data_IF_590793986330
#
_entry.id   IF_590793986330
#
_cell.length_a   1.000
_cell.length_b   1.000
_cell.length_c   1.000
_cell.angle_alpha   90.00
_cell.angle_beta   90.00
_cell.angle_gamma   90.00
#
_symmetry.space_group_name_H-M   'P 1'
#
loop_
_entity.id
_entity.type
_entity.pdbx_description
1 polymer ?
#
# COMPACT_ATOMS: atom_id res chain seq x y z
N UNK A 1 31.21 -26.97 8.00
CA UNK A 1 30.51 -25.56 8.25
C UNK A 1 30.75 -24.36 7.62
N UNK A 2 29.73 -24.57 6.13
CA UNK A 2 30.00 -23.07 5.00
C UNK A 2 29.25 -21.79 5.64
N UNK A 3 29.43 -21.12 5.53
CA UNK A 3 29.85 -20.07 6.17
C UNK A 3 28.77 -19.53 4.41
N UNK A 4 27.54 -19.42 4.10
CA UNK A 4 27.40 -18.49 3.13
C UNK A 4 26.44 -17.23 3.70
N UNK A 5 28.05 -16.07 3.34
CA UNK A 5 28.11 -15.17 3.29
C UNK A 5 27.27 -14.87 2.34
N UNK A 6 25.82 -14.51 1.74
CA UNK A 6 25.57 -13.70 0.96
C UNK A 6 25.23 -12.53 1.54
N UNK A 7 25.61 -11.85 0.55
CA UNK A 7 26.01 -10.24 1.15
C UNK A 7 24.71 -9.61 0.53
N UNK A 8 23.59 -9.13 1.43
CA UNK A 8 22.37 -8.89 1.28
C UNK A 8 22.18 -7.86 0.20
N UNK A 9 23.65 -7.27 -0.58
CA UNK A 9 23.50 -6.48 -2.03
C UNK A 9 24.02 -7.16 -2.92
N UNK A 10 24.19 -9.02 -2.75
CA UNK A 10 24.35 -9.54 -3.80
C UNK A 10 23.59 -9.94 -4.71
N UNK A 11 23.72 -9.69 -6.26
CA UNK A 11 23.26 -9.70 -7.17
C UNK A 11 22.03 -10.65 -7.29
N UNK A 12 20.53 -9.68 -6.90
CA UNK A 12 19.75 -10.69 -6.60
C UNK A 12 19.44 -11.70 -8.36
N UNK A 13 19.61 -13.12 -7.82
CA UNK A 13 19.36 -14.17 -9.17
C UNK A 13 18.27 -14.24 -9.81
N UNK A 14 17.47 -13.87 -9.16
CA UNK A 14 15.78 -13.52 -9.68
C UNK A 14 15.30 -12.46 -10.49
N UNK A 15 15.52 -12.97 -12.23
CA UNK A 15 15.37 -11.82 -13.11
C UNK A 15 14.04 -11.46 -12.53
N UNK A 16 12.57 -11.54 -12.17
CA UNK A 16 11.30 -11.56 -12.29
C UNK A 16 11.61 -10.11 -11.04
N UNK A 17 11.92 -10.15 -9.84
CA UNK A 17 12.06 -9.54 -8.92
C UNK A 17 13.29 -8.54 -9.27
N UNK A 18 14.46 -8.40 -10.35
CA UNK A 18 15.13 -7.34 -10.87
C UNK A 18 13.65 -6.99 -11.70
N UNK A 19 13.09 -7.38 -12.81
CA UNK A 19 12.18 -6.41 -13.00
C UNK A 19 11.08 -5.48 -12.61
N UNK A 20 10.41 -6.64 -11.57
CA UNK A 20 9.47 -5.54 -10.79
C UNK A 20 10.36 -4.45 -10.14
N UNK A 21 11.39 -4.83 -9.32
CA UNK A 21 12.47 -3.23 -8.49
C UNK A 21 12.83 -2.82 -9.75
N UNK A 22 12.65 -2.78 -11.18
CA UNK A 22 12.90 -1.50 -12.28
C UNK A 22 11.63 -0.78 -12.31
N UNK A 23 10.50 -1.37 -11.67
CA UNK A 23 9.10 -0.81 -12.18
C UNK A 23 9.16 0.70 -11.02
N UNK A 24 8.89 1.51 -11.50
CA UNK A 24 8.79 2.94 -10.79
C UNK A 24 7.38 2.67 -10.20
N UNK A 25 7.09 2.88 -9.07
CA UNK A 25 5.75 2.51 -8.34
C UNK A 25 4.91 3.79 -7.10
N UNK A 26 4.07 4.43 -7.71
CA UNK A 26 3.43 4.92 -6.70
C UNK A 26 3.46 3.97 -5.32
N UNK A 27 3.62 4.53 -4.29
CA UNK A 27 3.30 3.93 -3.05
C UNK A 27 2.12 4.58 -2.41
N UNK A 28 1.56 3.17 -2.05
CA UNK A 28 -0.22 3.54 -0.98
C UNK A 28 -0.06 2.90 -0.02
N UNK A 29 -0.83 3.45 0.87
CA UNK A 29 -1.90 2.16 1.54
C UNK A 29 -2.94 1.51 1.88
N UNK A 30 -3.00 0.90 2.07
CA UNK A 30 -4.44 0.00 2.21
C UNK A 30 -4.71 -0.20 3.69
N UNK A 31 -5.60 0.44 3.85
CA UNK A 31 -6.48 -0.20 5.05
C UNK A 31 -7.65 -1.01 5.55
N UNK A 32 -8.27 -1.70 6.67
CA UNK A 32 -9.18 -1.97 6.42
C UNK A 32 -9.44 -2.36 7.80
N UNK A 33 -10.82 -2.80 8.05
CA UNK A 33 -11.38 -3.31 9.76
C UNK A 33 -11.28 -1.58 10.55
N UNK A 34 -11.51 -2.13 11.63
CA UNK A 34 -12.25 -0.30 12.49
C UNK A 34 -11.56 -1.04 14.27
N UNK A 35 -11.82 -0.11 15.03
CA UNK A 35 -11.09 -0.62 16.33
C UNK A 35 -9.86 -1.17 16.30
N UNK A 36 -9.93 -2.29 17.12
CA UNK A 36 -8.68 -3.14 17.57
C UNK A 36 -8.42 -4.14 16.14
N UNK A 37 -9.24 -4.46 15.15
CA UNK A 37 -9.14 -4.75 14.00
C UNK A 37 -8.80 -4.08 13.13
N UNK A 38 -8.68 -3.27 12.77
CA UNK A 38 -7.62 -2.53 12.06
C UNK A 38 -6.33 -2.92 11.69
N UNK A 39 -6.61 -3.06 9.98
CA UNK A 39 -5.33 -3.74 9.77
C UNK A 39 -4.55 -3.00 8.62
N UNK A 40 -3.68 -2.84 7.85
CA UNK A 40 -2.73 -1.91 7.24
C UNK A 40 -1.52 -2.67 6.42
N UNK A 41 -1.43 -2.38 5.00
CA UNK A 41 -0.34 -2.43 4.48
C UNK A 41 0.26 -1.52 3.19
N UNK A 42 1.63 -1.35 3.53
CA UNK A 42 1.75 -0.48 2.32
C UNK A 42 2.28 -1.46 1.11
N UNK A 43 1.26 -0.81 0.04
CA UNK A 43 1.40 -1.77 -1.54
C UNK A 43 1.77 -0.82 -2.37
N UNK A 44 2.55 -1.18 -3.41
CA UNK A 44 2.86 -0.60 -4.55
C UNK A 44 2.34 -1.54 -5.92
N UNK A 45 1.98 -2.32 -6.12
CA UNK A 45 1.16 -3.15 -7.09
C UNK A 45 -0.24 -2.93 -6.61
N UNK A 46 -0.37 -1.75 -7.39
CA UNK A 46 -1.72 -1.08 -7.28
C UNK A 46 -2.05 -0.47 -8.91
N UNK A 47 -3.24 -1.20 -9.48
CA UNK A 47 -3.59 -0.34 -10.58
C UNK A 47 -5.23 -0.17 -10.38
N UNK A 48 -5.63 1.26 -11.17
CA UNK A 48 -6.55 1.68 -11.29
C UNK A 48 -7.21 1.37 -12.69
N UNK A 49 -8.28 0.76 -12.84
CA UNK A 49 -9.29 0.14 -14.19
C UNK A 49 -10.43 1.32 -14.03
N UNK A 50 -10.23 2.24 -15.03
CA UNK A 50 -11.65 3.50 -15.38
C UNK A 50 -12.77 2.01 -15.91
N UNK A 51 -13.68 2.96 -15.22
CA UNK A 51 -14.88 1.74 -15.86
C UNK A 51 -16.88 2.53 -14.83
N UNK A 52 -17.13 2.10 -15.26
CA UNK A 52 -18.83 1.98 -14.37
C UNK A 52 -19.11 0.86 -14.00
N UNK A 53 -19.34 0.24 -12.27
CA UNK A 53 -18.07 1.35 -11.88
C UNK A 53 -16.44 0.88 -12.04
N UNK A 54 -15.89 1.80 -11.59
CA UNK A 54 -14.42 1.36 -11.59
C UNK A 54 -13.71 0.93 -10.52
N UNK A 55 -12.78 0.30 -11.29
CA UNK A 55 -12.18 -1.00 -9.89
C UNK A 55 -10.36 -0.54 -9.06
N UNK A 56 -10.21 -0.77 -8.87
CA UNK A 56 -8.61 -1.21 -8.30
C UNK A 56 -8.19 -2.85 -8.32
N UNK A 57 -7.47 -2.66 -8.60
CA UNK A 57 -6.68 -4.37 -8.27
C UNK A 57 -5.60 -3.97 -7.75
N UNK A 58 -4.95 -4.43 -6.55
CA UNK A 58 -3.77 -5.09 -5.87
C UNK A 58 -4.12 -5.78 -5.13
N UNK A 59 -2.10 -6.26 -5.79
CA UNK A 59 -1.59 -7.18 -4.94
C UNK A 59 -0.90 -7.21 -3.69
N UNK A 60 -1.21 -8.07 -2.92
CA UNK A 60 -1.06 -7.89 -1.73
C UNK A 60 -0.09 -9.26 -1.47
N UNK A 61 0.03 -9.33 -0.02
CA UNK A 61 0.65 -10.92 0.48
C UNK A 61 -0.48 -11.58 0.86
N UNK A 62 -0.25 -12.80 0.82
CA UNK A 62 -1.39 -13.63 0.82
C UNK A 62 -1.90 -13.82 2.77
N UNK A 63 -0.63 -13.61 3.46
CA UNK A 63 -0.65 -14.27 4.93
C UNK A 63 -0.74 -12.96 5.63
N UNK A 64 -0.73 -11.69 5.10
CA UNK A 64 -0.92 -10.18 5.76
C UNK A 64 -2.13 -10.12 6.54
N UNK A 65 -2.35 -9.38 7.56
CA UNK A 65 -3.03 -9.04 8.21
C UNK A 65 -4.24 -8.35 7.68
N UNK A 66 -3.86 -7.76 6.37
CA UNK A 66 -5.29 -7.01 5.67
C UNK A 66 -5.09 -8.06 4.64
N UNK A 67 -5.08 -8.66 4.04
CA UNK A 67 -5.40 -9.55 3.06
C UNK A 67 -6.93 -10.45 3.61
N UNK A 68 -6.86 -10.95 5.04
CA UNK A 68 -7.63 -11.35 5.98
C UNK A 68 -8.70 -10.37 6.75
N UNK A 69 -8.51 -9.42 6.88
CA UNK A 69 -9.16 -8.39 7.07
C UNK A 69 -10.20 -7.89 6.15
N UNK A 70 -9.46 -7.51 4.92
CA UNK A 70 -10.54 -7.45 3.59
C UNK A 70 -11.27 -8.18 3.37
N UNK A 71 -11.11 -9.23 3.29
CA UNK A 71 -11.59 -10.85 3.27
C UNK A 71 -12.77 -10.79 3.98
N UNK A 72 -12.51 -10.52 5.52
CA UNK A 72 -13.72 -10.31 6.35
C UNK A 72 -14.51 -9.59 6.49
N UNK A 73 -14.36 -8.32 6.34
CA UNK A 73 -15.01 -7.00 6.20
C UNK A 73 -15.72 -6.78 4.96
N UNK A 74 -14.84 -6.87 3.52
CA UNK A 74 -15.59 -6.43 2.76
C UNK A 74 -15.26 -5.09 2.24
N UNK A 75 -14.35 -4.52 2.70
CA UNK A 75 -13.96 -3.24 2.31
C UNK A 75 -12.91 -2.77 3.20
N UNK A 76 -12.08 -1.62 2.14
CA UNK A 76 -10.97 -1.16 2.25
C UNK A 76 -10.59 0.31 1.86
N UNK A 77 -9.64 1.17 2.42
CA UNK A 77 -9.37 2.07 2.02
C UNK A 77 -7.90 2.09 1.42
N UNK A 78 -8.07 3.14 -0.03
CA UNK A 78 -6.93 3.19 -0.69
C UNK A 78 -6.58 4.42 -0.49
N UNK A 79 -5.22 4.95 -0.07
CA UNK A 79 -4.55 6.20 0.14
C UNK A 79 -3.27 6.46 -0.46
N UNK A 80 -3.13 7.36 -1.19
CA UNK A 80 -1.72 8.08 -2.23
C UNK A 80 -1.04 8.65 -0.90
N UNK A 81 0.19 7.83 -0.61
CA UNK A 81 1.12 8.58 0.01
C UNK A 81 2.14 9.51 -0.70
N UNK A 82 2.15 10.38 0.52
CA UNK A 82 3.41 11.58 -0.36
C UNK A 82 5.18 11.34 0.83
N UNK A 83 5.94 12.02 0.03
CA UNK A 83 7.50 12.01 0.27
C UNK A 83 7.17 11.93 2.25
N UNK A 84 6.38 13.31 2.64
CA UNK A 84 6.67 13.03 4.10
C UNK A 84 6.15 11.65 5.16
N UNK A 85 5.54 11.25 4.44
CA UNK A 85 4.52 9.93 4.81
C UNK A 85 5.77 8.44 4.75
N UNK A 86 7.12 8.97 4.25
CA UNK A 86 8.01 7.68 3.82
C UNK A 86 8.43 6.60 5.22
N UNK A 87 8.50 6.94 6.35
CA UNK A 87 8.60 6.20 7.76
C UNK A 87 7.19 5.81 8.06
N UNK A 88 6.21 6.52 7.49
CA UNK A 88 4.82 5.46 8.04
C UNK A 88 4.99 4.39 7.18
N UNK A 89 5.49 4.53 5.47
CA UNK A 89 5.20 3.29 4.58
C UNK A 89 6.34 2.16 4.94
N UNK A 90 7.09 2.65 5.62
CA UNK A 90 8.25 1.28 5.92
C UNK A 90 7.72 0.66 7.05
N UNK A 91 7.04 1.40 7.93
CA UNK A 91 6.40 1.27 9.20
C UNK A 91 4.80 -0.05 8.89
N UNK A 92 4.18 0.37 7.78
CA UNK A 92 2.94 -0.78 7.18
C UNK A 92 4.09 -1.47 6.39
N UNK A 93 4.96 -1.37 6.01
CA UNK A 93 5.78 -2.63 5.19
C UNK A 93 6.21 -3.64 5.90
N UNK A 94 6.72 -3.34 7.35
CA UNK A 94 7.33 -4.25 8.19
C UNK A 94 8.47 -4.12 8.19
N UNK A 95 8.80 -3.08 7.25
CA UNK A 95 10.29 -2.75 7.85
C UNK A 95 11.17 -2.01 8.74
N UNK A 96 10.24 -0.77 9.19
CA UNK A 96 10.39 -0.14 10.27
C UNK A 96 9.96 -0.59 11.55
N UNK A 97 10.35 -0.70 13.20
CA UNK A 97 8.90 -1.03 14.10
C UNK A 97 8.04 0.23 14.32
N UNK A 98 7.35 -0.48 14.83
CA UNK A 98 6.04 0.40 14.82
C UNK A 98 5.54 0.43 16.54
N UNK A 99 6.03 1.19 17.27
CA UNK A 99 6.08 1.50 18.58
C UNK A 99 4.70 1.72 19.23
N UNK A 100 3.92 0.69 20.09
CA UNK A 100 2.69 0.78 20.38
C UNK A 100 1.35 0.51 19.61
N UNK A 101 1.93 0.07 18.01
CA UNK A 101 1.46 -0.61 16.82
C UNK A 101 1.48 0.15 15.85
N UNK A 102 0.97 -0.14 13.96
CA UNK A 102 0.83 0.53 13.20
C UNK A 102 0.28 2.28 12.94
N UNK A 103 -1.35 2.14 13.78
CA UNK A 103 -2.26 2.82 13.85
C UNK A 103 -1.90 4.07 15.07
N UNK A 104 -0.71 3.67 15.97
CA UNK A 104 -0.42 4.76 16.62
C UNK A 104 1.11 5.86 15.71
N UNK A 105 1.52 5.17 14.64
CA UNK A 105 2.25 6.02 13.55
C UNK A 105 2.28 7.34 13.34
N UNK A 106 0.84 7.37 13.12
CA UNK A 106 -0.44 8.62 12.61
C UNK A 106 -1.18 8.72 12.86
N UNK A 107 -2.09 10.25 12.59
CA UNK A 107 -3.75 10.03 12.85
C UNK A 107 -4.17 9.61 11.94
N UNK A 108 -5.44 8.76 12.32
CA UNK A 108 -6.44 8.00 11.45
C UNK A 108 -7.61 7.97 11.84
N UNK A 109 -8.87 8.84 10.83
CA UNK A 109 -9.75 8.49 11.53
C UNK A 109 -10.68 7.29 10.83
N UNK A 110 -11.82 7.12 11.45
CA UNK A 110 -12.73 6.03 10.53
C UNK A 110 -13.57 6.76 9.55
N UNK A 111 -13.83 5.52 8.65
CA UNK A 111 -14.78 5.93 8.10
C UNK A 111 -15.01 4.71 7.23
N UNK A 112 -16.57 4.66 6.67
CA UNK A 112 -17.58 3.49 6.35
C UNK A 112 -16.75 2.47 5.52
N UNK A 113 -15.40 2.63 5.38
CA UNK A 113 -14.96 1.56 4.31
C UNK A 113 -13.35 1.21 4.74
N UNK A 114 -13.04 2.11 6.36
CA UNK A 114 -11.64 1.34 7.31
C UNK A 114 -11.01 3.04 7.78
N UNK A 115 -9.98 2.75 8.06
CA UNK A 115 -9.55 3.92 8.59
C UNK A 115 -8.68 4.32 7.49
N UNK A 116 -8.64 5.90 7.44
CA UNK A 116 -7.84 6.59 6.79
C UNK A 116 -7.03 7.32 7.72
N UNK A 117 -5.72 7.97 6.99
CA UNK A 117 -4.85 9.20 7.68
C UNK A 117 -5.62 10.68 7.24
N UNK A 118 -5.93 11.33 8.69
CA UNK A 118 -5.98 12.68 8.77
C UNK A 118 -5.17 13.62 7.71
N UNK A 119 -5.88 14.21 7.40
CA UNK A 119 -5.25 15.79 6.08
C UNK A 119 -5.87 15.73 5.15
N UNK A 120 -5.44 16.68 4.11
CA UNK A 120 -5.71 16.86 2.67
C UNK A 120 -5.17 15.76 1.98
N UNK A 121 -5.85 14.36 1.62
CA UNK A 121 -5.07 13.46 0.46
C UNK A 121 -6.19 12.71 -0.11
N UNK A 122 -5.90 12.44 -1.29
CA UNK A 122 -6.06 11.51 -2.29
C UNK A 122 -6.59 10.13 -1.58
N UNK A 123 -7.98 9.79 -1.56
CA UNK A 123 -7.79 8.64 -1.39
C UNK A 123 -9.37 7.67 -1.86
N UNK A 124 -9.75 6.88 -1.79
CA UNK A 124 -10.90 5.96 -2.27
C UNK A 124 -10.90 5.01 -1.51
N UNK A 125 -12.68 4.81 -0.90
CA UNK A 125 -13.27 4.02 -0.53
C UNK A 125 -13.54 2.89 -1.19
N UNK A 126 -13.22 1.32 -0.79
CA UNK A 126 -13.72 0.11 -2.11
C UNK A 126 -14.24 -0.44 -1.11
N UNK A 127 -15.04 -1.72 -2.17
CA UNK A 127 -15.94 -2.41 -1.83
C UNK A 127 -15.25 -3.46 -2.54
N UNK A 128 -14.51 -4.90 -1.45
CA UNK A 128 -14.22 -6.20 -2.04
C UNK A 128 -15.19 -6.87 -3.45
N UNK A 129 -15.06 -7.40 -4.06
CA UNK A 129 -15.21 -7.83 -5.15
C UNK A 129 -15.31 -9.09 -5.48
N UNK A 130 -14.32 -9.71 -5.55
CA UNK A 130 -13.51 -11.02 -5.71
C UNK A 130 -11.79 -10.77 -5.22
N UNK A 131 -11.34 -11.80 -4.88
CA UNK A 131 -9.87 -12.61 -4.67
C UNK A 131 -9.65 -13.49 -5.62
N UNK A 132 -8.24 -13.35 -6.09
CA UNK A 132 -7.25 -14.30 -7.01
C UNK A 132 -6.40 -14.69 -6.22
N UNK A 133 -5.39 -15.92 -6.45
CA UNK A 133 -4.16 -15.96 -6.47
C UNK A 133 -3.56 -15.56 -7.44
N UNK A 134 -2.16 -14.90 -7.90
CA UNK A 134 -1.91 -14.14 -8.69
C UNK A 134 -0.48 -14.59 -8.43
N UNK A 135 0.42 -15.19 -9.01
CA UNK A 135 2.20 -16.09 -8.51
C UNK A 135 1.98 -15.99 -7.18
N UNK A 136 2.84 -15.47 -5.83
CA UNK A 136 3.00 -15.66 -4.64
C UNK A 136 1.51 -14.97 -3.84
N UNK A 137 1.16 -14.31 -4.68
CA UNK A 137 0.44 -13.06 -4.41
C UNK A 137 -1.40 -13.54 -4.32
N UNK A 138 -1.90 -12.32 -2.97
CA UNK A 138 -3.37 -12.60 -3.72
C UNK A 138 -3.67 -11.26 -4.12
N UNK A 139 -4.43 -11.53 -5.04
CA UNK A 139 -5.05 -10.29 -6.07
C UNK A 139 -6.60 -9.85 -5.70
N UNK A 140 -7.00 -8.42 -5.04
CA UNK A 140 -7.80 -7.78 -4.03
C UNK A 140 -8.20 -7.41 -5.68
N UNK A 141 -9.81 -7.38 -5.70
CA UNK A 141 -10.25 -6.74 -7.17
C UNK A 141 -11.31 -5.71 -5.93
N UNK A 142 -11.25 -4.80 -6.39
CA UNK A 142 -12.16 -3.90 -5.01
C UNK A 142 -12.51 -2.97 -6.03
N UNK A 143 -14.58 -2.44 -5.97
CA UNK A 143 -14.73 -1.61 -6.57
C UNK A 143 -14.80 -0.60 -6.15
N UNK A 144 -14.66 0.58 -6.34
CA UNK A 144 -14.24 1.99 -6.48
C UNK A 144 -16.17 2.78 -5.87
N UNK A 145 -16.20 2.76 -4.75
CA UNK A 145 -17.22 3.46 -4.12
C UNK A 145 -17.37 5.08 -3.86
N UNK A 146 -16.32 5.67 -3.21
CA UNK A 146 -15.94 6.81 -3.15
C UNK A 146 -14.65 7.08 -3.64
N UNK A 147 -14.59 8.56 -4.05
CA UNK A 147 -13.23 8.92 -4.19
C UNK A 147 -13.00 10.58 -3.65
N UNK A 148 -12.23 10.55 -3.05
CA UNK A 148 -11.58 12.16 -2.49
C UNK A 148 -10.39 12.59 -3.27
N UNK A 149 -10.64 13.32 -3.84
CA UNK A 149 -9.12 14.26 -5.02
C UNK A 149 -9.03 15.33 -3.58
N UNK A 150 -7.66 15.26 -3.30
CA UNK A 150 -7.10 16.29 -2.44
C UNK A 150 -6.80 17.11 -3.32
N UNK A 151 -7.15 18.55 -3.11
CA UNK A 151 -6.20 19.43 -4.31
C UNK A 151 -4.98 19.94 -4.20
N UNK A 152 -4.45 19.72 -3.29
CA UNK A 152 -2.61 20.30 -2.70
C UNK A 152 -2.46 19.04 -2.30
N UNK A 153 -2.18 17.76 -2.73
CA UNK A 153 -1.49 16.72 -2.50
C UNK A 153 -0.39 16.73 -1.73
N UNK A 154 0.49 16.01 -0.96
CA UNK A 154 1.96 16.31 -0.82
C UNK A 154 2.75 15.36 -2.56
N UNK A 155 3.72 15.96 -2.64
CA UNK A 155 4.45 15.12 -3.70
C UNK A 155 4.74 13.70 -3.53
N UNK A 156 4.10 12.88 -4.45
CA UNK A 156 4.02 11.52 -4.27
C UNK A 156 5.20 10.92 -3.84
N UNK A 157 5.06 9.66 -3.07
CA UNK A 157 6.26 8.98 -2.59
C UNK A 157 6.11 7.83 -3.71
N UNK A 158 7.74 7.48 -4.04
CA UNK A 158 7.42 6.44 -5.00
C UNK A 158 8.19 5.33 -4.80
N UNK A 159 8.63 4.16 -5.19
CA UNK A 159 9.25 3.05 -4.81
C UNK A 159 10.34 2.59 -6.37
N UNK A 160 11.23 2.40 -5.70
CA UNK A 160 12.41 2.43 -7.27
C UNK A 160 13.18 1.44 -7.08
N UNK A 161 14.16 0.29 -6.93
CA UNK A 161 14.89 -0.18 -6.84
C UNK A 161 14.91 -0.69 -5.28
N UNK A 162 13.90 -0.95 -4.86
CA UNK A 162 14.02 -1.07 -3.23
C UNK A 162 13.98 -0.16 -2.27
N UNK A 163 13.96 1.38 -3.12
CA UNK A 163 14.50 2.84 -2.39
C UNK A 163 13.22 3.62 -2.52
N UNK A 164 12.66 4.37 -1.41
CA UNK A 164 11.54 5.52 -1.57
C UNK A 164 12.56 6.76 -2.48
N UNK A 165 11.46 7.22 -3.14
CA UNK A 165 12.43 8.07 -4.27
C UNK A 165 11.22 9.41 -3.96
N UNK A 166 11.59 10.53 -4.30
CA UNK A 166 10.92 11.79 -4.56
C UNK A 166 10.64 12.13 -5.95
N UNK A 167 10.00 12.77 -6.59
CA UNK A 167 9.89 13.27 -8.02
C UNK A 167 10.94 14.82 -7.83
N UNK A 168 11.80 14.50 -8.27
CA UNK A 168 12.09 16.07 -8.37
C UNK A 168 11.71 17.10 -9.93
N UNK A 169 11.35 18.17 -9.65
CA UNK A 169 11.43 19.30 -10.36
C UNK A 169 10.05 19.84 -10.85
N UNK A 170 8.59 19.29 -9.81
CA UNK A 170 7.67 20.44 -9.88
C UNK A 170 7.95 21.76 -9.04
N UNK A 171 8.70 22.67 -9.52
CA UNK A 171 8.91 23.93 -9.10
C UNK A 171 7.54 24.70 -9.41
N UNK A 172 6.45 24.75 -8.73
CA UNK A 172 5.38 25.82 -9.25
C UNK A 172 6.12 27.19 -9.19
#
# INVERSE_FOLDING_TARGET
MTIHTTHPFAADPDPVRRLRGRLASGVTLLTSGAGASRAGLTVTSVVVAHGEPARVLALVDPDSDLADTVAEVGTAVLQLLGWEDRDLAEAFAGAAPAPGGLFRQAAFEDTAWGPRLVGDRTWAGLRLESTDEVGWSRQLRLVVEEVVAGDAGPAPLLHHRGRYRRLEGETS
#
